data_IF_212525934002
#
_entry.id   IF_212525934002
#
_cell.length_a   1.000
_cell.length_b   1.000
_cell.length_c   1.000
_cell.angle_alpha   90.00
_cell.angle_beta   90.00
_cell.angle_gamma   90.00
#
_symmetry.space_group_name_H-M   'P 1'
#
loop_
_entity.id
_entity.type
_entity.pdbx_description
1 polymer ?
#
# COMPACT_ATOMS: atom_id res chain seq x y z
N UNK A 1 -17.68 -9.19 6.10
CA UNK A 1 -18.24 -8.37 5.77
C UNK A 1 -18.04 -7.10 5.66
N UNK A 2 -17.57 -6.09 4.88
CA UNK A 2 -17.44 -4.98 4.76
C UNK A 2 -18.74 -3.58 4.22
N UNK A 3 -18.78 -2.73 5.51
CA UNK A 3 -20.47 -2.18 5.68
C UNK A 3 -19.79 -0.70 4.95
N UNK A 4 -20.52 0.18 4.20
CA UNK A 4 -20.42 1.66 3.81
C UNK A 4 -21.41 2.33 4.33
N UNK A 5 -21.29 3.58 4.87
CA UNK A 5 -22.07 4.24 5.72
C UNK A 5 -21.81 5.74 5.03
N UNK A 6 -23.05 6.08 5.24
CA UNK A 6 -23.48 8.06 4.50
C UNK A 6 -22.87 8.39 6.30
N UNK A 7 -22.22 9.27 6.15
CA UNK A 7 -21.91 10.12 7.37
C UNK A 7 -23.35 11.13 7.73
N UNK A 8 -24.05 11.18 6.82
CA UNK A 8 -25.12 12.37 7.02
C UNK A 8 -26.48 11.34 7.18
N UNK A 9 -26.88 9.93 6.76
CA UNK A 9 -27.89 9.40 7.39
C UNK A 9 -27.23 8.06 7.89
N UNK A 10 -27.37 7.20 9.01
CA UNK A 10 -27.11 6.38 9.85
C UNK A 10 -28.14 5.09 9.78
N UNK A 11 -29.30 5.00 9.07
CA UNK A 11 -30.71 4.36 9.15
C UNK A 11 -30.31 2.92 8.70
N UNK A 12 -28.91 2.98 8.10
CA UNK A 12 -28.46 1.54 7.49
C UNK A 12 -27.10 1.82 6.19
N UNK A 13 -26.23 0.63 6.16
CA UNK A 13 -25.30 0.65 5.22
C UNK A 13 -25.74 1.19 3.99
N UNK A 14 -25.11 1.60 3.16
CA UNK A 14 -25.66 2.24 1.71
C UNK A 14 -25.12 0.79 1.33
N UNK A 15 -24.28 0.12 1.16
CA UNK A 15 -23.34 -0.74 0.79
C UNK A 15 -22.92 -1.87 1.31
N UNK A 16 -23.07 -3.10 1.26
CA UNK A 16 -22.69 -4.11 1.74
C UNK A 16 -21.79 -5.22 0.67
N UNK A 17 -20.47 -5.81 1.52
CA UNK A 17 -19.82 -6.78 0.90
C UNK A 17 -19.82 -7.49 1.33
N UNK A 18 -20.42 -8.75 1.57
CA UNK A 18 -20.15 -10.04 1.93
C UNK A 18 -19.04 -11.09 1.17
N UNK A 19 -18.47 -11.79 2.08
CA UNK A 19 -17.38 -13.09 1.22
C UNK A 19 -15.88 -12.53 1.55
N UNK A 20 -15.65 -11.17 2.06
CA UNK A 20 -14.48 -10.66 1.62
C UNK A 20 -13.46 -11.61 2.20
N UNK A 21 -12.50 -12.15 1.11
CA UNK A 21 -10.97 -12.98 1.21
C UNK A 21 -10.78 -13.93 2.72
N UNK A 22 -10.00 -14.71 2.33
CA UNK A 22 -9.50 -15.48 3.43
C UNK A 22 -8.59 -14.73 4.35
N UNK A 23 -8.22 -13.40 4.02
CA UNK A 23 -6.72 -12.45 4.57
C UNK A 23 -7.15 -11.30 5.19
N UNK A 24 -6.83 -10.85 6.32
CA UNK A 24 -7.86 -9.70 6.33
C UNK A 24 -7.89 -8.36 5.48
N UNK A 25 -8.61 -7.66 6.04
CA UNK A 25 -8.61 -6.15 4.46
C UNK A 25 -8.09 -5.46 5.39
N UNK A 26 -7.17 -4.60 4.87
CA UNK A 26 -5.75 -3.95 5.20
C UNK A 26 -6.13 -2.26 4.54
N UNK A 27 -6.56 -2.50 3.69
CA UNK A 27 -6.79 -1.19 2.39
C UNK A 27 -7.74 -1.25 1.61
N UNK A 28 -8.82 -0.30 1.78
CA UNK A 28 -10.36 0.11 0.98
C UNK A 28 -9.72 1.30 0.45
N UNK A 29 -9.77 1.04 -1.15
CA UNK A 29 -10.33 2.46 -2.01
C UNK A 29 -10.97 2.60 -2.43
N UNK A 30 -11.84 3.60 -3.23
CA UNK A 30 -13.09 4.15 -4.03
C UNK A 30 -12.03 4.72 -5.30
N UNK A 31 -12.87 4.16 -6.32
CA UNK A 31 -12.52 3.89 -7.65
C UNK A 31 -14.04 4.42 -8.50
N UNK A 32 -13.40 5.22 -9.35
CA UNK A 32 -14.51 5.69 -10.46
C UNK A 32 -14.73 5.00 -11.56
N UNK A 33 -15.65 4.29 -11.70
CA UNK A 33 -15.52 3.63 -13.48
C UNK A 33 -15.76 4.75 -14.26
N UNK A 34 -15.51 4.22 -15.90
CA UNK A 34 -15.81 5.20 -16.86
C UNK A 34 -17.64 5.69 -16.88
N UNK A 35 -18.55 5.33 -16.06
CA UNK A 35 -19.65 5.82 -16.16
C UNK A 35 -19.67 6.23 -14.66
N UNK A 36 -19.10 6.87 -14.32
CA UNK A 36 -19.13 7.58 -12.88
C UNK A 36 -19.54 7.15 -11.92
N UNK A 37 -19.76 5.59 -11.73
CA UNK A 37 -20.35 5.28 -10.34
C UNK A 37 -18.85 4.84 -10.24
N UNK A 38 -19.37 4.75 -8.01
CA UNK A 38 -17.90 4.89 -7.45
C UNK A 38 -18.44 3.11 -7.21
N UNK A 39 -17.00 2.56 -7.23
CA UNK A 39 -17.20 1.26 -6.76
C UNK A 39 -15.80 1.32 -6.10
N UNK A 40 -16.18 0.24 -4.96
CA UNK A 40 -15.24 0.21 -3.54
C UNK A 40 -14.28 -1.14 -3.74
N UNK A 41 -13.08 -0.90 -3.65
CA UNK A 41 -11.95 -2.19 -3.50
C UNK A 41 -11.11 -2.15 -2.66
N UNK A 42 -10.72 -3.67 -2.22
CA UNK A 42 -10.32 -4.05 -1.20
C UNK A 42 -9.00 -4.36 -1.13
N UNK A 43 -7.70 -4.51 -0.92
CA UNK A 43 -6.42 -4.98 -1.28
C UNK A 43 -6.54 -6.71 -1.40
N UNK A 44 -7.64 -7.68 -1.12
CA UNK A 44 -7.63 -8.60 -1.26
C UNK A 44 -8.19 -9.43 -2.60
N UNK A 45 -8.73 -8.21 -3.10
CA UNK A 45 -10.03 -8.69 -4.11
C UNK A 45 -9.05 -8.49 -5.37
N UNK A 46 -8.08 -7.29 -5.66
CA UNK A 46 -7.41 -6.63 -6.40
C UNK A 46 -6.22 -7.67 -7.23
N UNK A 47 -5.71 -8.96 -6.21
CA UNK A 47 -5.15 -9.15 -6.47
C UNK A 47 -4.94 -10.87 -6.52
N UNK A 48 -5.89 -11.12 -7.66
CA UNK A 48 -6.08 -12.11 -8.07
C UNK A 48 -5.04 -12.74 -9.14
N UNK A 49 -4.35 -13.69 -8.73
CA UNK A 49 -3.01 -14.15 -9.56
C UNK A 49 -1.57 -13.47 -9.31
N UNK A 50 -1.76 -12.91 -7.84
CA UNK A 50 -0.90 -12.35 -7.37
C UNK A 50 0.14 -13.26 -6.06
N UNK A 51 -0.86 -14.38 -5.88
CA UNK A 51 -0.49 -15.18 -5.11
C UNK A 51 0.74 -15.30 -4.52
N UNK A 52 2.00 -15.92 -5.48
CA UNK A 52 3.44 -15.96 -5.62
C UNK A 52 3.92 -14.98 -5.13
N UNK A 53 3.15 -13.99 -4.80
CA UNK A 53 4.11 -12.17 -4.32
C UNK A 53 4.24 -12.31 -3.18
N UNK A 54 3.36 -13.27 -2.53
CA UNK A 54 3.68 -13.46 -1.03
C UNK A 54 2.81 -12.69 -0.19
N UNK A 55 2.75 -11.78 1.24
CA UNK A 55 1.54 -11.86 1.73
C UNK A 55 1.14 -9.91 0.95
N UNK A 56 0.20 -9.58 0.83
CA UNK A 56 -0.21 -7.98 0.26
C UNK A 56 0.00 -6.99 1.51
N UNK A 57 0.53 -5.97 2.12
CA UNK A 57 0.75 -5.15 2.63
C UNK A 57 0.77 -4.41 2.92
N UNK A 58 0.40 -3.39 1.75
CA UNK A 58 0.15 -2.14 1.10
C UNK A 58 -0.27 -2.24 -0.33
N UNK A 59 -1.41 -0.97 -0.42
CA UNK A 59 -2.19 -1.06 -1.53
C UNK A 59 -1.99 0.49 -1.70
N UNK A 60 -1.26 1.35 -2.87
CA UNK A 60 -1.33 2.47 -2.93
C UNK A 60 -1.89 2.99 -4.27
N UNK A 61 -2.86 3.46 -4.17
CA UNK A 61 -4.17 4.22 -5.69
C UNK A 61 -3.72 5.54 -5.77
N UNK A 62 -3.86 5.90 -7.15
CA UNK A 62 -3.50 7.26 -7.16
C UNK A 62 -5.39 8.08 -7.46
N UNK A 63 -5.30 9.43 -7.54
CA UNK A 63 -6.54 10.48 -7.46
C UNK A 63 -8.00 8.86 -8.37
N UNK A 64 -9.29 9.02 -7.88
CA UNK A 64 -10.27 8.06 -8.20
C UNK A 64 -10.26 8.14 -9.69
N UNK A 65 -9.75 8.79 -10.36
CA UNK A 65 -10.00 8.72 -12.02
C UNK A 65 -8.43 8.37 -12.53
N UNK A 66 -7.45 7.61 -11.72
CA UNK A 66 -6.45 6.91 -12.13
C UNK A 66 -6.71 5.37 -12.30
N UNK A 67 -5.80 4.60 -13.58
CA UNK A 67 -5.71 3.36 -13.60
C UNK A 67 -4.49 3.01 -12.58
N UNK A 68 -4.04 3.74 -12.16
CA UNK A 68 -2.76 3.00 -11.49
C UNK A 68 -2.95 2.93 -9.99
N UNK A 69 -2.44 1.12 -9.36
CA UNK A 69 -1.97 0.71 -8.39
C UNK A 69 -0.80 0.28 -8.16
N UNK A 70 -0.21 0.23 -6.91
CA UNK A 70 0.82 -0.10 -6.90
C UNK A 70 0.71 -1.01 -5.17
N UNK A 71 0.76 -2.60 -5.48
CA UNK A 71 0.17 -3.57 -4.47
C UNK A 71 1.61 -3.23 -4.12
N UNK A 72 1.95 -3.38 -2.58
CA UNK A 72 3.32 -3.97 -1.71
C UNK A 72 3.22 -5.09 -1.33
N UNK A 73 4.36 -6.13 -1.03
CA UNK A 73 4.50 -7.41 -0.41
C UNK A 73 5.20 -7.69 0.27
N UNK A 74 5.83 -8.64 1.20
CA UNK A 74 6.27 -9.19 1.63
C UNK A 74 6.60 -10.53 1.57
N UNK A 75 7.44 -11.29 1.90
CA UNK A 75 7.83 -13.02 1.76
C UNK A 75 6.50 -13.80 2.39
N UNK A 76 6.18 -14.91 2.68
CA UNK A 76 5.45 -15.52 3.42
C UNK A 76 6.24 -15.56 4.12
N UNK A 77 6.17 -15.76 5.94
CA UNK A 77 7.08 -16.70 6.74
C UNK A 77 7.04 -18.41 6.30
N UNK A 78 8.05 -18.51 5.58
CA UNK A 78 8.31 -19.98 5.48
C UNK A 78 8.05 -20.81 6.95
N UNK A 79 7.64 -21.80 7.67
CA UNK A 79 7.69 -22.48 8.72
C UNK A 79 8.20 -23.73 7.66
N UNK A 80 9.82 -23.99 8.02
CA UNK A 80 10.48 -24.98 7.77
C UNK A 80 10.06 -26.44 8.87
N UNK A 81 9.01 -26.90 7.97
CA UNK A 81 8.36 -28.31 8.64
C UNK A 81 9.35 -28.74 8.29
N UNK A 82 10.35 -30.09 9.38
CA UNK A 82 10.60 -31.10 8.69
C UNK A 82 10.70 -31.50 10.46
N UNK A 83 9.57 -32.60 10.95
CA UNK A 83 9.41 -33.27 12.44
C UNK A 83 8.66 -33.22 13.16
N UNK A 84 7.92 -34.06 13.08
CA UNK A 84 6.91 -34.50 14.29
C UNK A 84 6.14 -33.45 15.24
N UNK A 85 5.21 -33.22 14.82
CA UNK A 85 4.39 -32.25 15.91
C UNK A 85 4.52 -32.70 17.37
N UNK A 86 5.01 -32.39 18.56
CA UNK A 86 5.19 -32.41 19.50
C UNK A 86 5.26 -30.56 20.28
N UNK A 87 3.55 -30.71 20.82
CA UNK A 87 2.78 -29.21 20.93
C UNK A 87 3.88 -28.63 22.49
N UNK A 88 5.11 -28.15 22.31
CA UNK A 88 5.84 -27.35 23.50
C UNK A 88 6.58 -26.01 23.36
N UNK A 89 5.98 -25.26 24.06
CA UNK A 89 6.00 -24.05 23.49
C UNK A 89 7.17 -22.78 23.64
N UNK A 90 7.74 -22.39 22.00
CA UNK A 90 8.24 -21.06 22.39
C UNK A 90 7.42 -20.18 21.64
N UNK A 91 6.83 -19.56 22.68
CA UNK A 91 5.83 -18.02 22.24
C UNK A 91 7.67 -17.15 21.61
N UNK A 92 7.89 -17.47 20.81
CA UNK A 92 9.54 -16.49 19.51
C UNK A 92 8.22 -15.18 19.49
N UNK A 93 8.35 -14.22 20.05
CA UNK A 93 8.21 -13.22 19.78
C UNK A 93 8.72 -12.85 19.01
N UNK A 94 8.60 -12.76 17.15
CA UNK A 94 9.58 -12.28 16.13
C UNK A 94 10.40 -11.51 16.39
N UNK A 95 11.84 -11.78 17.17
CA UNK A 95 12.66 -11.06 17.15
C UNK A 95 12.69 -9.69 16.26
N UNK A 96 12.41 -8.53 16.48
CA UNK A 96 12.14 -7.44 15.21
C UNK A 96 14.01 -7.52 14.77
N UNK A 97 13.97 -8.01 13.70
CA UNK A 97 15.20 -7.77 12.84
C UNK A 97 14.96 -6.19 11.98
N UNK A 98 15.35 -5.17 13.02
CA UNK A 98 14.97 -3.82 12.27
C UNK A 98 15.91 -3.06 11.01
N UNK A 99 16.33 -4.20 10.71
CA UNK A 99 16.98 -4.11 8.79
C UNK A 99 16.00 -3.99 7.89
N UNK A 100 14.57 -4.44 8.11
CA UNK A 100 13.60 -4.70 7.34
C UNK A 100 13.99 -6.39 6.29
N UNK A 101 12.81 -6.44 5.40
CA UNK A 101 12.87 -7.71 4.59
C UNK A 101 12.81 -6.88 3.29
N UNK A 102 13.57 -8.11 2.59
CA UNK A 102 13.18 -7.62 1.27
C UNK A 102 11.38 -8.55 0.44
N UNK A 103 10.99 -7.16 -0.13
CA UNK A 103 10.00 -7.27 -0.14
C UNK A 103 9.76 -7.02 -1.85
N UNK A 104 8.56 -7.25 -2.36
CA UNK A 104 8.09 -6.71 -3.64
C UNK A 104 7.42 -5.27 -3.64
N UNK A 105 6.56 -4.73 -4.91
CA UNK A 105 6.02 -3.17 -5.29
C UNK A 105 5.60 -3.77 -6.47
N UNK A 106 4.10 -4.08 -6.66
CA UNK A 106 3.89 -4.34 -8.04
C UNK A 106 3.05 -3.32 -8.62
N UNK A 107 3.17 -2.96 -9.58
CA UNK A 107 2.46 -1.43 -10.68
C UNK A 107 1.53 -2.32 -11.13
N UNK A 108 0.12 -2.27 -11.33
CA UNK A 108 -1.14 -2.27 -11.43
C UNK A 108 -1.85 -1.36 -12.27
N UNK A 109 -2.00 -1.94 -13.44
CA UNK A 109 -2.76 -1.05 -14.42
C UNK A 109 -4.41 -1.47 -14.55
N UNK A 110 -5.46 -0.42 -14.30
CA UNK A 110 -7.02 -0.78 -14.51
C UNK A 110 -7.01 -1.28 -15.95
N UNK A 111 -7.69 -2.31 -16.06
CA UNK A 111 -8.12 -2.82 -17.58
C UNK A 111 -9.67 -2.64 -17.51
N UNK A 112 -10.45 -2.73 -16.45
CA UNK A 112 -11.87 -2.99 -16.32
C UNK A 112 -12.47 -1.91 -14.98
N UNK A 113 -13.44 -1.85 -15.08
CA UNK A 113 -13.55 -1.14 -13.31
C UNK A 113 -13.43 -1.91 -12.10
N UNK A 114 -13.08 -3.24 -12.42
CA UNK A 114 -12.63 -3.98 -11.22
C UNK A 114 -11.47 -4.91 -11.74
N UNK A 115 -10.91 -4.80 -12.94
CA UNK A 115 -9.90 -5.85 -13.13
C UNK A 115 -8.68 -5.19 -13.68
N UNK A 116 -7.44 -5.59 -12.82
CA UNK A 116 -6.13 -5.23 -13.00
C UNK A 116 -5.11 -5.89 -13.68
N UNK A 117 -4.05 -5.54 -14.27
CA UNK A 117 -3.15 -6.30 -14.91
C UNK A 117 -1.98 -5.62 -14.54
N UNK A 118 -1.18 -6.72 -13.73
CA UNK A 118 0.34 -5.98 -13.55
C UNK A 118 1.56 -6.14 -14.58
N UNK A 119 1.61 -4.79 -14.69
CA UNK A 119 2.57 -4.19 -15.76
C UNK A 119 4.28 -4.15 -15.55
N UNK A 120 4.60 -4.26 -13.91
CA UNK A 120 5.95 -4.31 -13.60
C UNK A 120 6.04 -4.37 -12.07
N UNK A 121 7.84 -5.17 -11.88
CA UNK A 121 7.99 -5.10 -9.93
C UNK A 121 8.82 -4.68 -9.85
N UNK A 122 9.05 -3.81 -8.79
CA UNK A 122 10.64 -3.73 -7.96
C UNK A 122 10.67 -4.20 -6.85
N UNK A 123 11.78 -4.63 -6.10
CA UNK A 123 11.90 -4.97 -4.80
C UNK A 123 12.42 -3.84 -4.29
N UNK A 124 12.00 -3.94 -2.97
CA UNK A 124 12.17 -3.15 -2.07
C UNK A 124 12.17 -3.25 -0.14
N UNK A 125 12.49 -2.55 0.56
CA UNK A 125 12.94 -3.23 2.19
C UNK A 125 11.72 -3.01 2.68
N UNK A 126 10.80 -3.93 3.26
CA UNK A 126 9.32 -4.11 3.57
C UNK A 126 9.31 -4.71 4.93
N UNK A 127 8.61 -3.71 6.14
CA UNK A 127 8.30 -4.64 7.37
C UNK A 127 8.14 -5.77 7.40
N UNK A 128 8.72 -6.71 8.43
CA UNK A 128 8.17 -8.07 8.22
C UNK A 128 6.97 -8.23 9.16
N UNK A 129 6.58 -7.46 10.06
CA UNK A 129 5.76 -7.61 10.67
C UNK A 129 4.43 -6.48 10.41
N UNK A 130 4.66 -5.32 10.25
CA UNK A 130 3.55 -4.11 10.22
C UNK A 130 3.54 -4.35 8.97
N UNK A 131 1.97 -3.45 8.56
CA UNK A 131 1.69 -3.00 7.58
C UNK A 131 2.47 -2.00 6.44
N UNK A 132 3.32 -1.83 5.37
CA UNK A 132 4.11 -0.92 5.16
C UNK A 132 2.64 0.12 4.77
N UNK A 133 3.11 1.24 4.62
CA UNK A 133 2.27 2.46 3.67
C UNK A 133 2.88 2.75 2.89
N UNK A 134 2.19 3.65 2.12
CA UNK A 134 2.41 4.01 0.73
C UNK A 134 1.83 4.52 -0.05
N UNK A 135 2.01 5.69 -1.24
CA UNK A 135 1.03 6.48 -1.96
C UNK A 135 1.70 6.58 -3.07
N UNK A 136 0.56 7.18 -3.42
CA UNK A 136 0.73 7.52 -5.01
C UNK A 136 0.95 9.06 -5.27
N UNK A 137 1.75 9.64 -5.81
CA UNK A 137 1.99 11.46 -6.04
C UNK A 137 1.92 11.84 -7.47
N UNK A 138 1.11 11.84 -8.02
CA UNK A 138 0.90 12.33 -9.31
C UNK A 138 1.72 14.03 -9.62
N UNK A 139 2.95 13.84 -10.17
CA UNK A 139 3.42 14.92 -10.82
C UNK A 139 2.83 16.09 -12.23
N UNK A 140 3.76 17.21 -12.03
CA UNK A 140 2.94 17.74 -13.02
C UNK A 140 3.92 17.59 -14.67
N UNK A 141 2.71 17.14 -15.34
CA UNK A 141 2.98 16.10 -16.90
C UNK A 141 2.54 15.22 -16.98
N UNK A 142 1.77 14.89 -18.18
CA UNK A 142 1.09 13.81 -18.44
C UNK A 142 0.95 12.12 -18.03
N UNK A 143 0.69 11.70 -17.15
CA UNK A 143 0.98 10.17 -16.79
C UNK A 143 2.21 9.99 -16.03
N UNK A 144 2.89 11.11 -15.35
CA UNK A 144 3.88 10.66 -14.84
C UNK A 144 3.45 11.02 -13.10
N UNK A 145 4.09 9.89 -12.30
CA UNK A 145 3.80 9.66 -10.82
C UNK A 145 4.64 9.21 -9.89
N UNK A 146 5.06 9.61 -8.76
CA UNK A 146 6.15 8.85 -8.09
C UNK A 146 5.22 8.11 -7.14
N UNK A 147 5.44 6.89 -7.00
CA UNK A 147 5.68 5.92 -5.69
C UNK A 147 5.73 6.27 -4.27
N UNK A 148 5.57 6.57 -3.87
CA UNK A 148 6.41 6.71 -2.48
C UNK A 148 5.90 5.41 -1.16
N UNK A 149 6.76 5.09 -0.65
CA UNK A 149 6.53 4.03 0.52
C UNK A 149 7.69 4.23 1.72
N UNK A 150 7.32 3.53 2.70
CA UNK A 150 8.14 3.36 3.84
C UNK A 150 9.18 2.44 3.95
N UNK A 151 10.22 2.98 3.23
CA UNK A 151 11.80 2.27 3.31
C UNK A 151 11.98 1.24 5.29
N UNK A 152 11.75 0.34 5.12
CA UNK A 152 12.43 0.00 6.43
C UNK A 152 13.63 -0.78 7.21
N UNK A 153 14.13 -0.18 5.89
CA UNK A 153 15.66 -0.33 6.66
C UNK A 153 16.25 1.24 6.41
N UNK A 154 15.68 1.93 5.45
CA UNK A 154 16.24 3.57 5.72
C UNK A 154 15.74 4.28 7.01
N UNK A 155 14.28 3.59 7.16
CA UNK A 155 13.97 4.09 8.56
C UNK A 155 13.66 5.84 7.96
N UNK A 156 12.84 5.57 6.50
CA UNK A 156 12.30 6.82 5.74
C UNK A 156 11.24 6.69 4.43
N UNK A 157 11.19 7.63 4.09
CA UNK A 157 10.59 7.29 2.72
C UNK A 157 11.18 7.16 1.48
N UNK A 158 11.20 6.19 0.56
CA UNK A 158 11.82 6.02 -0.57
C UNK A 158 10.57 6.23 -1.71
N UNK A 159 11.36 6.84 -2.87
CA UNK A 159 10.44 7.78 -3.77
C UNK A 159 11.11 7.27 -5.18
N UNK A 160 9.83 6.61 -6.12
CA UNK A 160 10.20 5.83 -7.31
C UNK A 160 9.21 6.11 -8.30
N UNK A 161 10.20 6.81 -9.23
CA UNK A 161 8.90 6.96 -10.68
C UNK A 161 8.35 5.48 -11.20
N UNK A 162 7.11 5.97 -11.32
CA UNK A 162 6.53 5.50 -11.96
C UNK A 162 5.86 5.25 -13.57
N UNK A 163 5.81 4.76 -14.74
CA UNK A 163 6.11 3.47 -14.31
C UNK A 163 7.24 2.54 -14.58
N UNK A 164 8.71 2.98 -14.10
CA UNK A 164 9.82 2.62 -14.55
C UNK A 164 10.22 1.67 -12.93
N UNK A 165 9.79 2.41 -12.27
CA UNK A 165 10.33 2.35 -10.58
C UNK A 165 11.69 2.93 -10.78
N UNK A 166 12.38 3.62 -11.38
CA UNK A 166 13.73 4.42 -11.15
C UNK A 166 13.36 5.03 -9.93
N UNK A 167 14.74 4.94 -9.36
CA UNK A 167 14.67 5.55 -8.15
C UNK A 167 14.88 7.47 -8.06
N UNK A 168 14.13 7.94 -7.45
CA UNK A 168 13.78 9.26 -7.72
C UNK A 168 14.45 10.21 -6.93
N UNK A 169 13.87 9.76 -5.05
CA UNK A 169 14.46 10.56 -4.06
C UNK A 169 14.39 9.41 -2.90
N UNK A 170 15.62 9.40 -2.13
CA UNK A 170 15.23 8.80 -0.87
C UNK A 170 14.86 10.32 0.63
N UNK A 171 13.73 10.50 1.09
CA UNK A 171 13.80 11.51 2.07
C UNK A 171 14.21 11.33 2.89
N UNK A 172 14.23 12.67 4.05
CA UNK A 172 15.16 12.41 5.03
C UNK A 172 14.38 11.19 5.89
N UNK A 173 15.42 10.55 6.79
CA UNK A 173 14.95 9.25 7.50
C UNK A 173 14.26 9.97 9.09
N UNK A 174 13.15 9.38 9.44
CA UNK A 174 12.79 9.78 10.48
C UNK A 174 13.40 8.99 12.08
N UNK A 175 14.20 7.76 11.40
CA UNK A 175 14.97 6.99 12.13
C UNK A 175 14.47 5.95 13.22
N UNK A 176 12.88 6.15 12.98
CA UNK A 176 11.95 4.90 13.65
C UNK A 176 11.09 4.37 12.51
N UNK A 177 10.56 3.31 12.04
CA UNK A 177 9.67 3.04 11.24
C UNK A 177 9.08 4.28 10.95
N UNK A 178 8.79 4.23 9.75
CA UNK A 178 7.29 4.77 9.29
C UNK A 178 5.93 4.02 9.50
N UNK A 179 5.30 5.19 10.00
CA UNK A 179 4.22 4.16 10.88
C UNK A 179 2.43 4.87 9.22
N UNK A 180 2.75 5.90 9.09
CA UNK A 180 2.14 6.38 8.18
C UNK A 180 2.42 6.82 6.65
N UNK A 181 1.96 7.24 6.53
CA UNK A 181 2.49 7.80 4.32
C UNK A 181 0.97 8.66 3.93
N UNK A 182 0.87 10.00 3.39
CA UNK A 182 -0.50 10.31 3.22
C UNK A 182 0.26 11.40 2.42
N UNK A 183 -0.76 11.38 0.58
CA UNK A 183 -0.25 12.28 0.24
C UNK A 183 -1.55 13.12 0.02
N UNK A 184 -1.21 14.42 0.15
CA UNK A 184 -2.48 15.67 0.13
C UNK A 184 -1.98 16.61 -0.99
N UNK A 185 -3.56 17.15 -1.68
CA UNK A 185 -3.46 18.24 -2.49
C UNK A 185 -3.93 19.76 -2.15
N UNK A 186 -3.46 20.46 -1.82
CA UNK A 186 -3.91 21.75 -1.89
C UNK A 186 -5.66 22.68 -2.91
N UNK A 187 -6.28 23.42 -2.62
CA UNK A 187 -7.12 23.44 -3.63
C UNK A 187 -6.44 24.79 -4.45
N UNK A 188 -5.31 25.02 -4.03
CA UNK A 188 -4.42 25.93 -4.43
C UNK A 188 -3.40 25.27 -5.73
N UNK A 189 -3.60 23.84 -5.65
CA UNK A 189 -2.70 22.87 -6.67
C UNK A 189 -1.03 22.39 -5.54
N UNK A 190 -1.05 23.07 -4.54
CA UNK A 190 0.15 22.42 -3.61
C UNK A 190 0.13 21.13 -3.11
N UNK A 191 0.85 20.52 -3.59
CA UNK A 191 1.33 18.78 -3.08
C UNK A 191 2.14 19.01 -2.01
N UNK A 192 1.54 17.67 -1.21
CA UNK A 192 2.24 17.21 0.21
C UNK A 192 2.71 16.25 0.29
N UNK A 193 3.47 15.99 0.65
CA UNK A 193 3.65 14.46 1.26
C UNK A 193 3.69 14.42 3.10
N UNK A 194 2.98 14.10 3.56
CA UNK A 194 2.74 13.76 5.19
C UNK A 194 3.36 12.41 5.72
N UNK A 195 4.47 12.42 6.41
CA UNK A 195 5.15 10.76 6.88
C UNK A 195 5.38 10.90 8.27
N UNK A 196 4.73 10.30 8.80
CA UNK A 196 4.90 10.10 10.43
C UNK A 196 5.67 8.51 10.87
N UNK A 197 5.99 9.31 11.93
CA UNK A 197 6.98 8.05 12.74
C UNK A 197 6.44 8.22 14.30
N UNK A 198 6.97 7.36 15.03
CA UNK A 198 6.82 7.19 16.49
C UNK A 198 7.26 9.01 17.30
N UNK A 199 8.24 9.59 16.53
CA UNK A 199 8.63 10.73 17.48
C UNK A 199 8.10 11.80 16.46
N UNK A 200 7.82 11.95 15.59
CA UNK A 200 7.48 12.97 14.37
C UNK A 200 6.82 12.89 13.46
N UNK A 201 6.37 13.74 12.68
CA UNK A 201 5.32 14.18 11.75
C UNK A 201 6.40 14.85 10.59
N UNK A 202 6.73 14.67 9.37
CA UNK A 202 7.79 15.11 8.19
C UNK A 202 6.71 15.99 7.32
N UNK A 203 6.33 16.82 7.11
CA UNK A 203 5.83 17.42 5.54
C UNK A 203 6.53 17.81 4.84
N UNK A 204 6.62 17.03 3.59
CA UNK A 204 7.53 17.52 2.25
C UNK A 204 6.64 18.43 1.44
N UNK A 205 6.86 19.23 0.79
CA UNK A 205 6.34 19.71 -0.30
C UNK A 205 7.03 19.20 -1.47
N UNK A 206 6.14 19.03 -2.24
CA UNK A 206 6.77 18.57 -3.14
C UNK A 206 6.33 19.69 -4.63
N UNK A 207 7.87 20.05 -5.03
CA UNK A 207 8.16 20.77 -6.33
C UNK A 207 7.98 20.01 -7.84
N UNK A 208 6.56 20.20 -8.35
CA UNK A 208 6.55 19.74 -9.57
C UNK A 208 6.62 20.15 -10.96
#
# INVERSE_FOLDING_TARGET
MLLVFDTRQTKGPLHSLSGLSTNPVHTIHSVVDDNGSTNIISAPNLLTGMENQGVCISLACAAPSSDLIVASFRPRVEFSGDGSASQMGISQSPTLSGSGKLGCHALLRRTSSTSFVKEQICNGNVSELRMSKSAIIPCSGTGQHLFAYGDESLRGVRTWRLPSFQLFADLRPHHQPILDLRFAESTTGEKYLGCLSEEKLQVFRIRS
#
